data_IF_336234625330
#
_entry.id   IF_336234625330
#
_cell.length_a   1.000
_cell.length_b   1.000
_cell.length_c   1.000
_cell.angle_alpha   90.00
_cell.angle_beta   90.00
_cell.angle_gamma   90.00
#
_symmetry.space_group_name_H-M   'P 1'
#
loop_
_entity.id
_entity.type
_entity.pdbx_description
1 polymer ?
#
# COMPACT_ATOMS: atom_id res chain seq x y z
N UNK A 1 5.62 0.60 14.22
CA UNK A 1 6.11 1.47 13.35
C UNK A 1 5.24 2.52 12.89
N UNK A 2 5.92 4.06 12.87
CA UNK A 2 5.34 4.87 12.25
C UNK A 2 5.60 5.62 11.47
N UNK A 3 4.56 6.53 10.17
CA UNK A 3 5.86 7.13 9.16
C UNK A 3 6.27 8.27 9.83
N UNK A 4 8.10 8.46 9.69
CA UNK A 4 8.88 9.51 9.98
C UNK A 4 9.06 10.17 9.08
N UNK A 5 10.44 11.12 9.34
CA UNK A 5 10.57 12.16 8.21
C UNK A 5 9.97 12.39 6.63
N UNK A 6 8.91 13.14 7.02
CA UNK A 6 7.94 13.49 6.15
C UNK A 6 7.42 14.89 6.23
N UNK A 7 8.26 15.96 4.68
CA UNK A 7 8.05 16.94 4.61
C UNK A 7 6.87 16.95 4.06
N UNK A 8 5.67 16.62 3.81
CA UNK A 8 4.51 17.17 3.61
C UNK A 8 3.92 17.56 4.93
N UNK A 9 2.78 18.40 4.59
CA UNK A 9 1.98 18.61 5.25
C UNK A 9 1.22 18.01 6.05
N UNK A 10 0.59 17.83 7.14
CA UNK A 10 -0.08 16.96 8.19
C UNK A 10 -1.92 16.57 7.14
N UNK A 11 -2.37 17.63 6.40
CA UNK A 11 -3.41 17.54 5.25
C UNK A 11 -3.18 16.72 4.13
N UNK A 12 -2.09 17.09 3.75
CA UNK A 12 -2.04 16.25 2.62
C UNK A 12 -1.30 14.65 2.66
N UNK A 13 -0.62 14.45 3.86
CA UNK A 13 -0.70 13.37 4.48
C UNK A 13 -2.17 12.65 4.52
N UNK A 14 -3.21 12.91 5.75
CA UNK A 14 -4.83 12.42 5.62
C UNK A 14 -4.93 11.97 4.20
N UNK A 15 -4.98 13.17 3.13
CA UNK A 15 -5.81 12.90 2.14
C UNK A 15 -4.77 11.83 0.87
N UNK A 16 -3.15 11.49 1.64
CA UNK A 16 -3.05 10.72 0.69
C UNK A 16 -3.41 9.45 1.52
N UNK A 17 -3.51 8.83 2.68
CA UNK A 17 -3.91 7.82 3.06
C UNK A 17 -5.29 7.37 3.01
N UNK A 18 -6.10 8.91 2.68
CA UNK A 18 -7.59 8.28 2.57
C UNK A 18 -7.58 7.88 0.80
N UNK A 19 -6.74 8.60 0.12
CA UNK A 19 -6.54 7.87 -1.35
C UNK A 19 -6.29 6.88 -1.44
N UNK A 20 -5.03 6.14 -0.20
CA UNK A 20 -5.13 4.70 0.25
C UNK A 20 -5.86 3.61 0.12
N UNK A 21 -6.89 4.12 0.58
CA UNK A 21 -7.69 3.34 1.28
C UNK A 21 -9.06 3.10 -0.07
N UNK A 22 -9.03 4.23 -0.30
CA UNK A 22 -9.77 4.38 -1.52
C UNK A 22 -9.48 3.74 -2.68
N UNK A 23 -8.34 2.87 -2.54
CA UNK A 23 -7.61 2.50 -3.90
C UNK A 23 -7.45 3.11 -4.79
N UNK A 24 -6.92 4.75 -4.90
CA UNK A 24 -6.65 5.40 -6.03
C UNK A 24 -5.05 4.96 -6.02
N UNK A 25 -4.68 4.94 -6.84
CA UNK A 25 -3.65 4.95 -7.54
C UNK A 25 -2.41 5.75 -7.28
N UNK A 26 -1.34 5.84 -6.70
CA UNK A 26 -0.28 6.84 -5.96
C UNK A 26 0.09 8.06 -7.67
N UNK A 27 -0.38 7.44 -8.90
CA UNK A 27 0.08 8.51 -9.84
C UNK A 27 -1.56 9.71 -9.66
N UNK A 28 -2.60 9.25 -9.66
CA UNK A 28 -3.40 9.44 -9.75
C UNK A 28 -4.06 10.78 -8.15
N UNK A 29 -3.24 10.45 -7.07
CA UNK A 29 -3.27 11.09 -5.95
C UNK A 29 -2.78 11.79 -6.12
N UNK A 30 -0.91 11.90 -6.62
CA UNK A 30 -0.67 13.50 -7.26
C UNK A 30 -0.85 14.27 -7.86
N UNK A 31 -1.51 13.85 -8.46
CA UNK A 31 -2.37 14.71 -9.69
C UNK A 31 -3.03 15.73 -9.28
N UNK A 32 -4.07 14.92 -8.59
CA UNK A 32 -5.30 15.39 -7.65
C UNK A 32 -4.69 16.35 -6.75
N UNK A 33 -3.82 15.85 -5.76
CA UNK A 33 -2.99 16.79 -4.63
C UNK A 33 -1.99 18.01 -5.12
N UNK A 34 -1.38 17.74 -6.52
CA UNK A 34 -0.80 18.44 -7.26
C UNK A 34 0.85 18.53 -6.22
N UNK A 35 1.02 17.39 -6.07
CA UNK A 35 2.70 17.05 -5.58
C UNK A 35 3.07 16.09 -6.98
N UNK A 36 4.49 15.83 -6.21
CA UNK A 36 5.50 15.03 -7.29
C UNK A 36 5.33 13.80 -7.20
N UNK A 37 5.35 13.00 -7.85
CA UNK A 37 4.16 11.57 -8.37
C UNK A 37 5.68 10.54 -7.21
N UNK A 38 6.16 10.68 -7.27
CA UNK A 38 7.45 9.47 -6.78
C UNK A 38 7.51 9.91 -5.25
N UNK A 39 6.77 11.25 -4.99
CA UNK A 39 6.39 11.91 -3.41
C UNK A 39 5.37 10.85 -2.88
N UNK A 40 4.30 11.02 -4.02
CA UNK A 40 3.35 10.13 -3.09
C UNK A 40 3.30 8.83 -3.38
N UNK A 41 4.06 7.89 -4.20
CA UNK A 41 4.24 6.76 -4.21
C UNK A 41 5.45 6.04 -3.28
N UNK A 42 6.25 6.89 -2.88
CA UNK A 42 7.69 6.38 -1.73
C UNK A 42 6.42 7.14 -0.10
N UNK A 43 5.22 8.08 -0.26
CA UNK A 43 4.47 8.03 0.98
C UNK A 43 3.48 6.64 0.93
N UNK A 44 3.06 5.65 0.05
CA UNK A 44 1.79 5.18 -0.24
C UNK A 44 2.99 3.90 0.26
N UNK A 45 4.22 3.44 -0.24
CA UNK A 45 5.29 2.15 -0.14
C UNK A 45 5.47 2.47 1.39
N UNK A 46 5.54 3.46 2.11
CA UNK A 46 6.05 3.62 4.10
C UNK A 46 4.58 3.58 4.48
N UNK A 47 3.27 3.83 3.69
CA UNK A 47 2.15 2.76 3.98
C UNK A 47 2.06 1.46 4.76
N UNK A 48 2.54 0.73 3.63
CA UNK A 48 2.71 -0.54 3.03
C UNK A 48 3.73 -1.15 4.27
N UNK A 49 4.50 -0.50 4.35
CA UNK A 49 5.78 -0.76 5.35
C UNK A 49 5.09 -0.81 6.80
N UNK A 50 4.39 0.17 7.39
CA UNK A 50 3.52 0.29 8.39
C UNK A 50 2.44 -0.86 8.64
N UNK A 51 1.62 -1.48 7.65
CA UNK A 51 1.13 -2.00 7.49
C UNK A 51 1.61 -3.82 7.48
N UNK A 52 2.69 -3.73 6.96
CA UNK A 52 3.61 -5.06 6.91
C UNK A 52 4.23 -5.21 8.29
N UNK A 53 4.77 -4.23 9.48
CA UNK A 53 5.36 -4.28 10.14
C UNK A 53 4.00 -4.55 11.14
N UNK A 54 2.70 -3.99 11.50
CA UNK A 54 1.82 -4.29 12.75
C UNK A 54 1.32 -5.64 12.36
N UNK A 55 0.94 -6.14 11.06
CA UNK A 55 0.46 -7.43 10.68
C UNK A 55 2.10 -8.72 10.92
N UNK A 56 2.94 -8.69 10.85
CA UNK A 56 3.83 -9.49 11.29
C UNK A 56 3.89 -9.75 12.76
N UNK A 57 3.57 -8.33 13.81
CA UNK A 57 3.23 -8.24 15.26
C UNK A 57 2.39 -8.79 15.82
N UNK A 58 1.20 -8.87 14.95
CA UNK A 58 0.00 -9.87 14.99
C UNK A 58 0.10 -11.45 15.00
N UNK A 59 0.83 -11.44 13.77
CA UNK A 59 1.19 -13.12 13.46
C UNK A 59 1.83 -14.22 14.53
N UNK A 60 2.64 -12.66 15.18
CA UNK A 60 3.62 -13.93 16.36
C UNK A 60 2.63 -13.54 17.78
N UNK A 61 1.04 -13.35 17.69
CA UNK A 61 0.52 -13.59 18.48
C UNK A 61 -0.23 -14.63 18.43
N UNK A 62 0.35 -15.90 18.98
CA UNK A 62 -0.54 -17.08 18.91
C UNK A 62 -2.01 -17.08 18.48
N UNK A 63 -2.51 -17.55 17.33
CA UNK A 63 -3.76 -17.87 16.50
C UNK A 63 -3.80 -18.91 17.61
N UNK A 64 -4.71 -18.89 18.54
CA UNK A 64 -6.05 -20.09 19.21
C UNK A 64 -7.13 -19.91 18.70
N UNK A 65 -7.11 -20.88 18.48
CA UNK A 65 -8.74 -21.50 17.25
C UNK A 65 -8.83 -21.66 15.72
N UNK A 66 -9.91 -21.54 15.60
CA UNK A 66 -10.27 -21.92 13.80
C UNK A 66 -9.87 -20.64 12.90
N UNK A 67 -8.72 -20.93 12.01
CA UNK A 67 -7.97 -20.28 11.16
C UNK A 67 -9.21 -19.90 9.78
N UNK A 68 -9.74 -19.24 9.59
CA UNK A 68 -10.19 -18.57 7.82
C UNK A 68 -9.22 -17.93 7.54
N UNK A 69 -9.46 -18.29 6.03
CA UNK A 69 -7.88 -18.03 5.24
C UNK A 69 -8.50 -17.82 4.06
N UNK A 70 -8.90 -16.32 3.99
CA UNK A 70 -9.89 -15.42 3.10
C UNK A 70 -8.51 -15.28 1.81
N UNK A 71 -8.93 -15.92 0.39
CA UNK A 71 -7.49 -16.06 -0.65
C UNK A 71 -8.49 -14.85 -1.25
N UNK A 72 -7.82 -13.68 -1.43
CA UNK A 72 -8.25 -12.25 -2.47
C UNK A 72 -6.91 -12.61 -3.35
N UNK A 73 -7.03 -13.05 -5.09
CA UNK A 73 -6.01 -13.13 -5.77
C UNK A 73 -5.77 -11.94 -6.48
N UNK A 74 -5.05 -11.26 -5.87
CA UNK A 74 -4.34 -9.92 -7.07
C UNK A 74 -3.69 -9.60 -8.21
N UNK A 75 -3.36 -10.67 -8.85
CA UNK A 75 -2.74 -11.48 -9.82
C UNK A 75 -1.35 -10.99 -9.78
N UNK A 76 -0.48 -11.95 -9.78
CA UNK A 76 0.75 -12.01 -9.56
C UNK A 76 1.74 -11.10 -10.71
N UNK A 77 2.64 -10.99 -10.41
CA UNK A 77 3.74 -10.40 -11.47
C UNK A 77 4.00 -11.20 -12.41
N UNK A 78 3.61 -11.20 -13.73
CA UNK A 78 3.88 -12.42 -14.73
C UNK A 78 4.90 -12.87 -15.30
N UNK A 79 5.87 -13.88 -14.99
CA UNK A 79 7.36 -13.47 -15.77
C UNK A 79 7.13 -13.99 -17.17
N UNK A 80 7.62 -12.69 -18.12
CA UNK A 80 7.65 -13.02 -19.13
C UNK A 80 6.93 -12.37 -20.62
N UNK A 81 6.90 -12.27 -21.76
CA UNK A 81 6.04 -11.96 -22.97
C UNK A 81 5.72 -13.69 -23.39
N UNK A 82 4.20 -13.05 -23.22
CA UNK A 82 3.21 -13.65 -24.53
C UNK A 82 3.64 -13.98 -25.82
N UNK A 83 4.03 -15.01 -26.72
CA UNK A 83 3.67 -15.33 -28.27
C UNK A 83 2.72 -15.16 -28.66
N UNK A 84 2.16 -14.51 -29.70
CA UNK A 84 1.14 -14.02 -30.52
C UNK A 84 -0.29 -15.14 -30.24
N UNK A 85 -0.30 -15.81 -29.32
CA UNK A 85 -1.08 -16.71 -29.23
C UNK A 85 -1.89 -17.18 -27.60
N UNK A 86 -1.44 -16.21 -27.16
CA UNK A 86 -2.00 -16.42 -25.75
C UNK A 86 -2.86 -15.46 -25.13
#
# INVERSE_FOLDING_TARGET
MKITHCKLKKSIQRRLLEFFVAEVTARTAADLLGIQANTAALFYHKIRQVIDYHLSLEADAIFEGKIELDESYFGGHRKGKRGRGA
#
